data_IF_084150417399
#
_entry.id   IF_084150417399
#
_cell.length_a   1.000
_cell.length_b   1.000
_cell.length_c   1.000
_cell.angle_alpha   90.00
_cell.angle_beta   90.00
_cell.angle_gamma   90.00
#
_symmetry.space_group_name_H-M   'P 1'
#
loop_
_entity.id
_entity.type
_entity.pdbx_description
1 polymer ?
#
# COMPACT_ATOMS: atom_id res chain seq x y z
N UNK A 1 -12.70 33.11 -72.87
CA UNK A 1 -12.52 34.65 -72.68
C UNK A 1 -13.12 34.74 -71.45
N UNK A 2 -12.84 35.11 -69.97
CA UNK A 2 -12.17 36.05 -69.37
C UNK A 2 -11.37 35.66 -68.22
N UNK A 3 -10.27 36.33 -67.51
CA UNK A 3 -8.92 36.23 -66.26
C UNK A 3 -10.36 37.19 -64.95
N UNK A 4 -9.53 36.19 -64.33
CA UNK A 4 -9.67 36.55 -63.25
C UNK A 4 -8.95 35.84 -62.28
N UNK A 5 -7.85 36.84 -61.51
CA UNK A 5 -6.73 36.51 -60.87
C UNK A 5 -6.76 36.55 -59.29
N UNK A 6 -6.01 35.54 -58.94
CA UNK A 6 -5.56 35.87 -57.17
C UNK A 6 -5.60 34.75 -56.44
N UNK A 7 -5.01 34.45 -55.67
CA UNK A 7 -3.47 34.50 -55.02
C UNK A 7 -3.42 32.82 -54.33
N UNK A 8 -1.77 32.79 -54.76
CA UNK A 8 -0.92 31.90 -54.06
C UNK A 8 -1.43 31.51 -52.65
N UNK A 9 -1.21 30.56 -52.14
CA UNK A 9 -0.98 30.31 -50.49
C UNK A 9 -0.49 28.62 -50.76
N UNK A 10 0.73 27.89 -50.52
CA UNK A 10 1.90 26.82 -50.77
C UNK A 10 0.97 25.91 -50.08
N UNK A 11 0.56 24.67 -50.55
CA UNK A 11 0.47 23.27 -49.87
C UNK A 11 1.86 22.69 -50.15
N UNK A 12 1.92 22.58 -48.57
CA UNK A 12 3.20 21.41 -48.18
C UNK A 12 2.49 20.42 -48.35
N UNK A 13 2.51 19.19 -49.13
CA UNK A 13 1.40 17.66 -48.71
C UNK A 13 3.14 17.13 -48.50
N UNK A 14 3.32 16.43 -47.34
CA UNK A 14 3.75 15.45 -46.41
C UNK A 14 3.41 14.11 -46.85
N UNK A 15 3.81 13.25 -47.20
CA UNK A 15 3.82 11.80 -47.95
C UNK A 15 4.00 11.47 -46.62
N UNK A 16 3.14 10.01 -45.77
CA UNK A 16 3.98 9.52 -44.95
C UNK A 16 3.24 8.20 -45.71
N UNK A 17 4.19 7.19 -45.81
CA UNK A 17 3.71 5.94 -46.83
C UNK A 17 3.33 4.77 -45.69
N UNK A 18 2.07 4.38 -45.60
CA UNK A 18 1.88 3.15 -44.61
C UNK A 18 2.13 1.54 -45.53
N UNK A 19 3.06 1.27 -44.87
CA UNK A 19 3.20 -0.73 -44.84
C UNK A 19 2.07 -0.90 -44.42
N UNK A 20 1.46 -2.11 -44.59
CA UNK A 20 0.45 -2.92 -44.14
C UNK A 20 1.01 -4.20 -44.35
N UNK A 21 1.31 -4.93 -43.25
CA UNK A 21 2.06 -6.37 -43.24
C UNK A 21 0.57 -6.94 -42.09
N UNK A 22 -0.39 -8.32 -43.00
CA UNK A 22 -1.24 -8.99 -41.94
C UNK A 22 -0.38 -10.01 -41.44
N UNK A 23 -1.47 -10.42 -40.08
CA UNK A 23 -1.62 -11.43 -39.77
C UNK A 23 -1.21 -11.91 -38.17
N UNK A 24 -1.94 -12.46 -37.31
CA UNK A 24 -1.53 -12.90 -36.25
C UNK A 24 -2.84 -12.53 -34.77
N UNK A 25 -4.01 -13.22 -35.06
CA UNK A 25 -4.94 -13.65 -33.93
C UNK A 25 -4.59 -13.50 -32.91
N UNK A 26 -4.15 -13.33 -32.34
CA UNK A 26 -4.09 -13.60 -30.60
C UNK A 26 -5.01 -12.87 -29.84
N UNK A 27 -5.90 -13.59 -29.51
CA UNK A 27 -6.82 -13.66 -27.98
C UNK A 27 -6.14 -12.63 -26.87
N UNK A 28 -5.83 -11.75 -27.00
CA UNK A 28 -5.49 -11.06 -25.85
C UNK A 28 -6.43 -10.81 -24.91
N UNK A 29 -6.37 -11.34 -23.69
CA UNK A 29 -7.04 -11.11 -22.28
C UNK A 29 -6.77 -10.26 -22.23
N UNK A 30 -7.62 -9.25 -22.03
CA UNK A 30 -7.99 -7.57 -21.36
C UNK A 30 -7.94 -7.49 -19.77
N UNK A 31 -6.28 -8.17 -19.85
CA UNK A 31 -5.71 -7.32 -17.96
C UNK A 31 -5.81 -5.84 -18.45
N UNK A 32 -6.83 -5.48 -17.59
CA UNK A 32 -6.90 -4.00 -16.92
C UNK A 32 -5.65 -3.67 -16.83
N UNK A 33 -5.34 -2.54 -17.60
CA UNK A 33 -4.10 -1.39 -17.24
C UNK A 33 -4.32 -0.94 -16.06
N UNK A 34 -3.97 -1.31 -15.38
CA UNK A 34 -4.49 -0.12 -14.15
C UNK A 34 -3.43 1.04 -14.49
N UNK A 35 -3.51 1.94 -14.68
CA UNK A 35 -2.57 3.15 -15.39
C UNK A 35 -2.00 3.35 -14.01
N UNK A 36 -0.54 3.56 -14.62
CA UNK A 36 0.06 4.18 -13.38
C UNK A 36 -0.09 5.02 -12.90
N UNK A 37 0.02 5.88 -11.37
CA UNK A 37 -1.01 6.76 -10.87
C UNK A 37 -0.02 7.71 -11.16
N UNK A 38 -0.87 8.95 -11.05
CA UNK A 38 -0.47 10.38 -11.67
C UNK A 38 0.74 10.74 -11.25
N UNK A 39 2.19 11.06 -11.48
CA UNK A 39 3.41 11.40 -11.17
C UNK A 39 3.26 12.77 -10.04
N UNK A 40 3.39 12.54 -8.81
CA UNK A 40 4.15 13.55 -7.98
C UNK A 40 4.69 14.34 -8.67
N UNK A 41 4.28 16.25 -8.63
CA UNK A 41 4.77 16.97 -9.05
C UNK A 41 5.79 17.51 -7.96
N UNK A 42 5.50 17.52 -7.13
CA UNK A 42 6.39 18.00 -5.82
C UNK A 42 7.30 17.10 -5.09
N UNK A 43 8.17 17.80 -4.50
CA UNK A 43 9.02 16.57 -3.75
C UNK A 43 8.61 16.26 -2.31
N UNK A 44 8.54 15.50 -1.56
CA UNK A 44 8.12 15.34 -0.77
C UNK A 44 8.84 15.93 0.30
N UNK A 45 7.93 16.71 1.39
CA UNK A 45 8.75 16.86 2.46
C UNK A 45 9.64 16.16 3.57
N UNK A 46 10.91 17.07 4.29
CA UNK A 46 11.58 16.02 5.10
C UNK A 46 10.39 16.48 6.53
N UNK A 47 10.46 15.01 7.20
CA UNK A 47 9.76 14.97 8.56
C UNK A 47 9.88 16.23 9.26
N UNK A 48 9.42 16.69 10.54
CA UNK A 48 9.48 17.10 11.97
C UNK A 48 11.31 16.65 12.44
N UNK A 49 11.85 17.69 13.01
CA UNK A 49 13.37 17.57 13.51
C UNK A 49 12.77 16.16 14.82
N UNK A 50 11.90 16.67 14.98
CA UNK A 50 11.95 15.69 16.59
C UNK A 50 11.46 14.09 16.40
N UNK A 51 11.05 13.83 14.84
CA UNK A 51 10.90 12.16 14.72
C UNK A 51 12.07 12.03 14.88
N UNK A 52 12.62 10.90 15.50
CA UNK A 52 13.21 9.90 15.88
C UNK A 52 13.43 9.06 15.18
N UNK A 53 12.97 8.12 14.43
CA UNK A 53 13.07 7.36 13.21
C UNK A 53 14.18 7.52 12.11
N UNK A 54 14.47 6.58 12.08
CA UNK A 54 15.79 6.51 10.47
C UNK A 54 15.68 6.63 9.34
N UNK A 55 13.91 6.35 9.47
CA UNK A 55 13.33 5.90 7.79
C UNK A 55 11.91 6.44 7.82
N UNK A 56 11.54 7.30 7.11
CA UNK A 56 10.11 7.19 7.21
C UNK A 56 9.57 7.46 5.69
N UNK A 57 8.71 7.36 5.11
CA UNK A 57 7.94 7.18 3.93
C UNK A 57 6.20 7.65 5.03
N UNK A 58 5.60 8.52 3.88
CA UNK A 58 3.95 8.51 4.17
C UNK A 58 3.85 9.00 2.52
N UNK A 59 2.59 8.61 1.67
CA UNK A 59 2.47 8.62 1.16
C UNK A 59 0.63 8.43 0.97
N UNK A 60 0.13 9.57 0.04
CA UNK A 60 -0.88 9.17 -0.49
C UNK A 60 -1.85 7.91 -0.90
N UNK A 61 -2.67 6.95 -0.11
CA UNK A 61 -2.64 5.51 -0.43
C UNK A 61 -3.01 5.62 -1.91
N UNK A 62 -4.16 6.10 -2.45
CA UNK A 62 -4.89 6.54 -3.48
C UNK A 62 -3.68 6.73 -4.79
N UNK A 63 -2.88 7.90 -4.69
CA UNK A 63 -2.28 8.30 -5.82
C UNK A 63 -0.79 7.61 -5.66
N UNK A 64 -0.50 7.32 -4.32
CA UNK A 64 0.68 6.94 -4.18
C UNK A 64 2.21 8.30 -3.92
N UNK A 65 1.24 9.73 -4.10
CA UNK A 65 1.87 10.40 -3.93
C UNK A 65 2.71 10.88 -2.45
N UNK A 66 3.65 10.79 -2.99
CA UNK A 66 4.91 10.83 -1.40
C UNK A 66 4.29 12.42 -0.76
N UNK A 67 4.41 12.17 0.33
CA UNK A 67 4.19 13.65 1.33
C UNK A 67 5.37 13.95 2.44
N UNK A 68 5.93 13.00 2.73
CA UNK A 68 7.24 12.71 3.79
C UNK A 68 8.13 11.75 3.14
N UNK A 69 9.69 12.05 3.38
CA UNK A 69 10.13 11.03 3.00
C UNK A 69 11.56 11.72 3.68
N UNK A 70 11.93 10.73 4.61
CA UNK A 70 13.78 10.83 5.71
C UNK A 70 14.66 8.90 5.09
N UNK A 71 15.38 9.17 4.52
CA UNK A 71 16.05 7.62 3.74
C UNK A 71 15.36 6.83 3.24
N UNK A 72 14.16 7.00 2.81
CA UNK A 72 12.64 6.13 2.32
C UNK A 72 13.24 4.81 1.33
N UNK A 73 14.62 5.17 0.67
CA UNK A 73 15.54 3.98 0.06
C UNK A 73 16.73 3.34 0.98
N UNK A 74 16.48 3.33 2.06
CA UNK A 74 17.43 3.01 3.51
C UNK A 74 17.28 1.20 3.64
N UNK A 75 17.75 0.59 3.08
CA UNK A 75 17.65 -0.98 3.58
C UNK A 75 17.62 -1.18 5.53
N UNK A 76 16.55 -1.45 5.39
CA UNK A 76 16.53 -1.47 7.12
C UNK A 76 15.95 -2.74 7.45
N UNK A 77 15.94 -3.51 8.77
CA UNK A 77 15.09 -4.81 9.27
C UNK A 77 13.61 -4.28 9.78
N UNK A 78 12.57 -4.96 8.92
CA UNK A 78 11.75 -4.80 9.15
C UNK A 78 10.82 -5.00 10.48
N UNK A 79 11.53 -5.51 11.21
CA UNK A 79 11.09 -6.83 12.61
C UNK A 79 8.89 -7.13 11.85
N UNK A 80 8.71 -6.98 13.12
CA UNK A 80 7.28 -7.44 12.73
C UNK A 80 6.11 -7.32 11.78
N UNK A 81 7.06 -6.13 11.03
CA UNK A 81 5.70 -5.35 10.33
C UNK A 81 6.28 -6.06 8.79
N UNK A 82 7.21 -7.15 8.56
CA UNK A 82 6.99 -7.96 7.69
C UNK A 82 5.61 -8.78 7.36
N UNK A 83 4.62 -8.86 8.51
CA UNK A 83 3.48 -9.75 8.94
C UNK A 83 2.73 -9.08 7.84
N UNK A 84 2.58 -7.94 7.36
CA UNK A 84 2.11 -7.06 6.46
C UNK A 84 2.14 -7.86 4.91
N UNK A 85 3.35 -8.56 4.49
CA UNK A 85 3.85 -9.55 3.50
C UNK A 85 3.28 -10.60 3.38
N UNK A 86 3.38 -11.42 4.38
CA UNK A 86 2.70 -12.95 4.72
C UNK A 86 1.27 -12.58 5.14
N UNK A 87 0.86 -11.63 5.45
CA UNK A 87 -0.60 -11.22 5.45
C UNK A 87 -1.27 -11.04 4.04
N UNK A 88 -0.46 -10.60 2.77
CA UNK A 88 -0.90 -10.34 1.88
C UNK A 88 -0.28 -11.86 1.27
N UNK A 89 0.60 -12.54 1.22
CA UNK A 89 0.94 -13.93 0.70
C UNK A 89 -0.61 -14.71 1.23
N UNK A 90 -0.78 -14.66 1.68
CA UNK A 90 -1.74 -15.58 2.61
C UNK A 90 -3.09 -15.41 1.78
N UNK A 91 -3.85 -13.82 1.77
CA UNK A 91 -4.55 -13.15 0.97
C UNK A 91 -5.07 -13.97 -0.27
N UNK A 92 -3.33 -13.66 -1.08
CA UNK A 92 -3.54 -13.67 -2.82
C UNK A 92 -3.82 -15.27 -2.86
N UNK A 93 -3.12 -16.15 -1.79
CA UNK A 93 -3.65 -17.60 -2.00
C UNK A 93 -4.74 -18.41 -1.00
N UNK A 94 -5.65 -17.62 -0.78
CA UNK A 94 -7.01 -17.91 -0.03
C UNK A 94 -8.38 -17.52 -0.10
N UNK A 95 -9.05 -18.56 -0.83
CA UNK A 95 -10.55 -17.90 -1.33
C UNK A 95 -11.32 -18.29 -0.15
N UNK A 96 -11.07 -18.84 0.72
CA UNK A 96 -11.97 -19.99 2.04
C UNK A 96 -10.98 -19.23 3.17
N UNK A 97 -11.68 -18.09 3.94
CA UNK A 97 -11.00 -17.95 5.22
C UNK A 97 -11.30 -18.31 6.52
N UNK A 98 -12.72 -19.46 6.17
CA UNK A 98 -13.11 -20.44 7.14
C UNK A 98 -12.28 -21.82 6.90
N UNK A 99 -11.16 -21.89 6.08
CA UNK A 99 -10.42 -23.27 5.99
C UNK A 99 -9.90 -22.98 7.38
N UNK A 100 -10.25 -25.00 8.16
CA UNK A 100 -9.32 -25.14 9.08
C UNK A 100 -8.19 -25.51 9.13
N UNK A 101 -7.24 -25.02 9.88
CA UNK A 101 -5.62 -25.56 9.63
C UNK A 101 -6.11 -25.95 11.31
N UNK A 102 -4.42 -27.05 11.26
CA UNK A 102 -3.96 -27.49 12.79
C UNK A 102 -2.75 -27.00 13.09
N UNK A 103 -2.61 -26.66 14.02
CA UNK A 103 -0.87 -26.31 14.26
C UNK A 103 -0.47 -27.66 14.48
N UNK A 104 1.20 -27.26 14.21
CA UNK A 104 1.81 -28.88 14.43
C UNK A 104 2.91 -28.59 15.01
N UNK A 105 3.70 -29.11 15.97
CA UNK A 105 4.78 -29.09 16.83
C UNK A 105 5.72 -28.15 16.50
N UNK A 106 6.05 -27.89 15.15
CA UNK A 106 6.81 -26.99 14.66
C UNK A 106 6.81 -25.43 14.46
N UNK A 107 4.88 -25.49 14.58
CA UNK A 107 4.63 -23.66 14.89
C UNK A 107 4.63 -23.39 16.29
N UNK A 108 4.96 -24.43 17.23
CA UNK A 108 4.74 -23.62 18.78
C UNK A 108 5.94 -22.93 18.94
N UNK A 109 5.97 -22.22 19.67
CA UNK A 109 6.86 -21.06 19.88
C UNK A 109 7.55 -21.39 21.48
N UNK A 110 8.67 -21.74 22.29
CA UNK A 110 8.84 -21.41 23.27
C UNK A 110 8.89 -20.04 24.43
N UNK A 111 7.90 -19.99 24.91
CA UNK A 111 7.74 -18.57 25.74
C UNK A 111 9.10 -18.46 26.58
N UNK A 112 9.97 -18.70 26.72
CA UNK A 112 11.42 -18.08 26.82
C UNK A 112 11.83 -17.29 25.81
N UNK A 113 11.66 -17.34 24.81
CA UNK A 113 11.93 -16.89 23.33
C UNK A 113 11.89 -15.45 23.36
N UNK A 114 10.79 -14.94 24.52
CA UNK A 114 10.74 -13.62 24.09
C UNK A 114 10.23 -13.17 23.11
N UNK A 115 9.40 -14.12 22.17
CA UNK A 115 8.31 -13.70 21.00
C UNK A 115 7.35 -13.28 21.16
N UNK A 116 6.14 -12.33 20.17
CA UNK A 116 5.54 -11.99 20.38
C UNK A 116 4.56 -13.65 19.25
N UNK A 117 3.34 -13.90 20.43
CA UNK A 117 2.53 -15.16 19.79
C UNK A 117 1.91 -14.57 20.34
N UNK A 118 0.36 -15.69 20.07
CA UNK A 118 -0.39 -16.18 20.50
C UNK A 118 -0.89 -17.29 21.33
N UNK A 119 -0.05 -17.94 21.39
CA UNK A 119 0.53 -19.11 22.39
C UNK A 119 -0.36 -20.26 22.47
N UNK A 120 -0.31 -20.57 20.91
CA UNK A 120 -0.89 -21.98 19.92
C UNK A 120 -0.32 -22.74 20.98
N UNK A 121 -1.28 -24.08 20.82
CA UNK A 121 -0.66 -25.59 20.94
C UNK A 121 -0.46 -26.68 19.98
N UNK A 122 0.29 -27.70 19.90
CA UNK A 122 0.11 -28.60 18.81
C UNK A 122 -1.31 -29.51 19.14
N UNK A 123 -1.92 -29.63 17.72
CA UNK A 123 -3.52 -29.89 17.59
C UNK A 123 -4.59 -28.99 18.31
N UNK A 124 -4.13 -27.56 18.17
CA UNK A 124 -5.31 -26.69 18.34
C UNK A 124 -5.28 -26.77 16.38
N UNK A 125 -6.57 -26.07 16.42
CA UNK A 125 -6.57 -26.28 14.98
C UNK A 125 -8.03 -24.71 15.17
N UNK A 126 -7.57 -24.03 14.00
CA UNK A 126 -7.64 -22.73 14.10
C UNK A 126 -8.59 -22.07 12.47
N UNK A 127 -9.69 -21.32 12.41
CA UNK A 127 -9.40 -20.75 11.04
C UNK A 127 -8.40 -19.97 10.41
N UNK A 128 -8.39 -19.93 9.38
CA UNK A 128 -7.21 -18.98 8.25
C UNK A 128 -7.86 -17.10 8.94
N UNK A 129 -8.80 -16.85 9.22
CA UNK A 129 -9.60 -16.20 9.65
C UNK A 129 -8.61 -15.38 11.39
N UNK A 130 -9.14 -16.45 12.14
CA UNK A 130 -8.48 -16.55 13.37
C UNK A 130 -6.97 -16.46 13.63
N UNK A 131 -6.28 -16.84 12.52
CA UNK A 131 -4.88 -16.86 12.69
C UNK A 131 -4.25 -15.31 11.61
N UNK A 132 -5.09 -14.81 10.89
CA UNK A 132 -4.80 -13.76 10.61
C UNK A 132 -5.32 -12.75 11.64
N UNK A 133 -6.25 -12.58 12.39
CA UNK A 133 -6.42 -11.95 13.76
C UNK A 133 -4.98 -11.58 14.71
N UNK A 134 -4.73 -13.25 14.76
CA UNK A 134 -3.39 -13.46 15.96
C UNK A 134 -2.30 -12.63 14.85
N UNK A 135 -1.67 -12.78 13.77
CA UNK A 135 -1.03 -12.28 12.83
C UNK A 135 -0.76 -11.03 13.41
N UNK A 136 -2.05 -10.09 13.11
CA UNK A 136 -2.09 -8.88 13.02
C UNK A 136 -2.34 -8.22 14.28
N UNK A 137 -2.95 -8.68 14.97
CA UNK A 137 -2.77 -7.66 16.68
C UNK A 137 -1.97 -8.18 17.56
N UNK A 138 -1.82 -9.55 17.57
CA UNK A 138 -0.54 -9.72 18.85
C UNK A 138 0.57 -10.19 18.03
N UNK A 139 0.85 -9.52 17.01
CA UNK A 139 2.25 -10.18 15.99
C UNK A 139 2.50 -11.54 16.21
N UNK A 140 1.67 -12.17 16.36
CA UNK A 140 2.12 -13.85 16.52
C UNK A 140 2.78 -14.56 15.19
N UNK A 141 4.30 -14.70 16.33
CA UNK A 141 5.44 -15.59 15.11
C UNK A 141 5.14 -16.78 15.26
N UNK A 142 4.23 -17.41 15.68
CA UNK A 142 3.34 -18.83 15.89
C UNK A 142 2.41 -19.06 15.00
N UNK A 143 1.39 -18.07 14.85
CA UNK A 143 -0.08 -17.86 13.72
C UNK A 143 0.86 -17.85 12.44
N UNK A 144 2.17 -16.82 12.39
CA UNK A 144 3.15 -16.66 11.04
C UNK A 144 3.46 -18.03 10.42
N UNK A 145 4.12 -18.90 11.54
CA UNK A 145 4.69 -20.19 11.43
C UNK A 145 3.04 -21.55 10.42
N UNK A 146 2.07 -21.42 11.40
CA UNK A 146 0.94 -21.80 10.92
C UNK A 146 0.96 -21.49 9.65
N UNK A 147 0.47 -20.11 9.21
CA UNK A 147 0.07 -19.66 8.16
C UNK A 147 1.07 -20.00 6.74
N UNK A 148 1.93 -19.80 7.27
CA UNK A 148 3.60 -20.06 5.81
C UNK A 148 3.40 -21.58 5.93
N UNK A 149 3.30 -22.00 6.98
CA UNK A 149 3.70 -23.72 6.37
C UNK A 149 2.24 -24.10 5.81
N UNK A 150 0.96 -23.53 6.20
CA UNK A 150 -0.41 -24.01 5.60
C UNK A 150 -0.27 -23.92 4.01
N UNK A 151 0.21 -22.61 3.61
CA UNK A 151 0.11 -22.05 2.55
C UNK A 151 0.84 -22.51 1.26
N UNK A 152 2.25 -22.46 1.84
CA UNK A 152 3.08 -23.30 1.10
C UNK A 152 3.11 -24.53 0.98
N UNK A 153 2.34 -25.26 1.74
CA UNK A 153 2.24 -26.88 1.67
C UNK A 153 1.21 -26.80 0.03
N UNK A 154 0.18 -25.87 0.04
CA UNK A 154 -1.18 -25.58 -0.61
C UNK A 154 0.04 -25.65 -1.94
N UNK A 155 1.03 -24.92 -2.11
CA UNK A 155 1.57 -24.25 -3.33
C UNK A 155 2.47 -25.05 -3.91
N UNK A 156 3.31 -26.44 -2.92
CA UNK A 156 3.52 -27.33 -3.43
C UNK A 156 2.29 -28.25 -3.96
N UNK A 157 1.86 -28.52 -3.47
CA UNK A 157 0.52 -29.59 -3.76
C UNK A 157 -0.02 -29.06 -4.76
N UNK A 158 -0.48 -28.22 -5.58
CA UNK A 158 -0.99 -27.20 -6.91
C UNK A 158 0.41 -27.64 -7.70
N UNK A 159 1.58 -27.62 -7.87
CA UNK A 159 2.79 -27.22 -8.57
C UNK A 159 2.90 -29.16 -8.52
N UNK A 160 2.28 -29.88 -8.06
CA UNK A 160 2.72 -31.72 -7.95
C UNK A 160 4.52 -31.77 -7.32
N UNK A 161 4.73 -30.70 -6.53
CA UNK A 161 6.22 -30.69 -6.24
C UNK A 161 5.98 -31.05 -4.27
N UNK A 162 7.25 -31.66 -4.46
CA UNK A 162 7.87 -31.62 -2.55
C UNK A 162 9.03 -30.97 -2.39
N UNK A 163 8.93 -30.76 -0.73
CA UNK A 163 9.64 -29.99 -0.22
C UNK A 163 9.25 -28.91 1.13
N UNK A 164 10.03 -28.59 1.57
CA UNK A 164 9.83 -27.82 2.72
C UNK A 164 8.64 -26.91 3.05
N UNK A 165 7.46 -26.66 3.00
CA UNK A 165 6.32 -25.39 3.29
C UNK A 165 6.94 -24.15 3.40
N UNK A 166 7.62 -23.95 4.88
CA UNK A 166 7.82 -22.82 5.18
C UNK A 166 8.91 -22.27 3.92
N UNK A 167 9.77 -23.43 3.74
CA UNK A 167 10.55 -22.65 2.51
C UNK A 167 9.57 -22.36 1.44
N UNK A 168 8.84 -22.87 0.75
CA UNK A 168 8.29 -22.49 0.08
C UNK A 168 7.42 -21.33 -0.23
N UNK A 169 6.38 -21.00 1.34
CA UNK A 169 6.07 -20.01 1.56
C UNK A 169 7.25 -18.67 1.03
N UNK A 170 8.07 -18.92 2.01
CA UNK A 170 8.83 -17.44 1.97
C UNK A 170 9.39 -17.68 -0.07
N UNK A 171 9.73 -18.37 -0.68
CA UNK A 171 9.97 -18.11 -2.03
C UNK A 171 8.60 -17.16 -2.38
N UNK A 172 7.32 -17.43 -2.01
CA UNK A 172 6.68 -16.58 -2.43
C UNK A 172 6.32 -15.46 -1.87
N UNK A 173 6.86 -15.08 -1.34
CA UNK A 173 6.88 -13.65 -0.49
C UNK A 173 7.73 -12.91 -1.57
N UNK A 174 9.21 -13.57 -1.47
CA UNK A 174 10.08 -12.99 -2.57
C UNK A 174 9.43 -12.80 -4.05
N UNK A 175 8.63 -13.73 -4.71
CA UNK A 175 8.00 -13.89 -5.69
C UNK A 175 6.61 -12.36 -6.11
N UNK A 176 6.35 -12.32 -4.77
CA UNK A 176 5.46 -11.02 -4.46
C UNK A 176 6.25 -9.44 -4.60
N UNK A 177 7.57 -10.07 -3.46
CA UNK A 177 8.26 -8.59 -4.00
C UNK A 177 9.01 -8.50 -5.35
N UNK A 178 8.60 -9.66 -6.17
CA UNK A 178 9.64 -9.18 -7.71
C UNK A 178 8.23 -8.90 -8.48
N UNK A 179 7.32 -9.22 -8.00
CA UNK A 179 5.75 -8.78 -8.48
C UNK A 179 5.24 -7.49 -9.08
N UNK A 180 5.32 -7.08 -7.24
CA UNK A 180 5.29 -5.25 -7.07
C UNK A 180 6.72 -4.63 -7.51
N UNK A 181 7.64 -5.26 -8.46
CA UNK A 181 8.73 -3.94 -8.54
C UNK A 181 9.46 -3.85 -7.89
N UNK A 182 9.80 -4.26 -6.39
CA UNK A 182 10.48 -3.36 -5.10
C UNK A 182 12.12 -4.30 -5.50
N UNK A 183 12.89 -3.98 -5.39
CA UNK A 183 14.20 -4.34 -5.76
C UNK A 183 15.22 -4.04 -4.16
N UNK A 184 14.69 -3.53 -3.33
CA UNK A 184 15.29 -3.34 -1.84
C UNK A 184 14.84 -3.85 -0.89
N UNK A 185 13.94 -5.29 -1.39
CA UNK A 185 12.65 -5.92 -0.14
C UNK A 185 13.06 -7.30 -0.31
N UNK A 186 13.55 -8.27 0.67
CA UNK A 186 14.10 -9.51 1.13
C UNK A 186 13.60 -10.23 2.24
N UNK A 187 13.09 -11.06 2.12
CA UNK A 187 12.41 -11.78 3.13
C UNK A 187 13.12 -13.21 3.17
N UNK A 188 13.46 -13.95 4.46
CA UNK A 188 13.70 -15.34 4.71
C UNK A 188 13.40 -16.07 5.85
N UNK A 189 12.14 -15.43 6.55
CA UNK A 189 11.20 -16.19 7.36
C UNK A 189 9.99 -14.92 7.23
N UNK A 190 8.45 -15.55 7.54
CA UNK A 190 7.55 -14.96 7.42
C UNK A 190 6.89 -14.14 9.04
N UNK A 191 7.92 -14.07 9.76
CA UNK A 191 7.69 -13.50 11.48
C UNK A 191 8.29 -12.16 11.56
N UNK A 192 9.04 -12.14 10.48
CA UNK A 192 10.61 -10.86 10.80
C UNK A 192 11.27 -10.74 11.79
N UNK A 193 11.82 -11.65 12.33
CA UNK A 193 12.93 -12.20 12.72
C UNK A 193 14.10 -11.28 12.43
N UNK A 194 14.91 -11.17 13.01
CA UNK A 194 16.08 -10.84 12.66
C UNK A 194 16.81 -11.78 11.77
N UNK A 195 17.36 -11.44 10.46
CA UNK A 195 18.38 -12.01 9.72
C UNK A 195 19.07 -10.65 9.10
N UNK A 196 20.52 -10.75 8.90
CA UNK A 196 21.46 -9.63 7.91
C UNK A 196 20.43 -9.66 6.14
N UNK A 197 20.19 -10.76 5.87
CA UNK A 197 19.35 -11.04 4.65
C UNK A 197 17.68 -10.40 4.53
N UNK A 198 17.62 -9.91 5.63
CA UNK A 198 16.10 -9.81 6.13
C UNK A 198 15.89 -7.91 6.10
N UNK A 199 15.53 -7.84 5.07
CA UNK A 199 15.22 -6.36 4.49
C UNK A 199 14.02 -5.71 3.93
N UNK A 200 13.91 -4.46 4.48
CA UNK A 200 13.07 -3.67 3.46
C UNK A 200 13.36 -2.30 3.79
N UNK A 201 12.52 -1.15 2.87
CA UNK A 201 12.52 0.33 2.96
C UNK A 201 11.52 1.03 3.18
N UNK A 202 11.74 2.20 3.64
CA UNK A 202 9.90 2.71 4.11
C UNK A 202 9.47 2.74 2.93
N UNK A 203 9.77 3.61 1.65
CA UNK A 203 8.96 3.38 0.26
C UNK A 203 8.67 1.98 0.08
N UNK A 204 9.04 0.97 0.08
CA UNK A 204 8.83 -0.13 -0.69
C UNK A 204 7.92 -1.04 0.64
N UNK A 205 8.11 -0.73 1.88
CA UNK A 205 7.15 -1.37 2.76
C UNK A 205 5.56 -0.62 2.75
N UNK A 206 6.05 0.74 2.60
CA UNK A 206 4.34 1.56 2.23
C UNK A 206 3.88 0.93 0.71
N UNK A 207 4.60 0.22 -0.04
CA UNK A 207 3.80 -0.41 -1.29
C UNK A 207 3.33 -1.57 -1.16
N UNK A 208 3.82 -2.34 -0.13
CA UNK A 208 3.49 -3.43 0.73
C UNK A 208 2.36 -3.29 1.08
N UNK A 209 2.31 -2.54 2.60
CA UNK A 209 1.18 -1.84 2.96
C UNK A 209 -0.31 -1.53 2.60
N UNK A 210 0.39 -0.84 1.37
CA UNK A 210 -1.25 -0.54 0.30
C UNK A 210 -1.65 -1.20 -0.35
N UNK A 211 -0.93 -2.37 -0.70
CA UNK A 211 -1.20 -3.91 -1.10
C UNK A 211 -2.35 -4.70 -0.23
N UNK A 212 -1.51 -4.82 0.87
CA UNK A 212 -1.99 -5.64 2.07
C UNK A 212 -3.29 -5.12 2.41
N UNK A 213 -3.50 -3.94 2.97
CA UNK A 213 -4.62 -2.95 3.68
C UNK A 213 -5.66 -3.06 2.47
N UNK A 214 -5.88 -3.11 0.93
CA UNK A 214 -6.44 -3.26 0.02
C UNK A 214 -7.35 -4.78 0.41
N UNK A 215 -6.45 -5.40 0.92
CA UNK A 215 -7.77 -6.54 1.26
C UNK A 215 -8.66 -6.46 1.81
N UNK A 216 -9.87 -6.91 2.19
CA UNK A 216 -10.41 -6.11 3.16
C UNK A 216 -10.51 -7.12 4.68
N UNK A 217 -10.11 -8.48 4.34
CA UNK A 217 -9.75 -9.28 5.75
C UNK A 217 -8.48 -8.63 5.93
N UNK A 218 -7.61 -8.44 5.83
CA UNK A 218 -6.53 -7.66 6.59
C UNK A 218 -6.16 -6.32 7.17
N UNK A 219 -7.22 -5.44 6.49
CA UNK A 219 -7.26 -3.77 6.80
C UNK A 219 -8.57 -4.21 8.28
N UNK A 220 -9.65 -5.30 8.19
CA UNK A 220 -10.34 -5.51 9.40
C UNK A 220 -10.05 -6.17 10.39
N UNK A 221 -8.84 -6.76 10.19
CA UNK A 221 -7.58 -7.76 11.28
C UNK A 221 -7.03 -7.03 12.01
N UNK A 222 -6.56 -5.48 10.89
CA UNK A 222 -5.29 -4.77 11.34
C UNK A 222 -6.03 -3.51 12.28
N UNK A 223 -7.27 -3.07 11.83
CA UNK A 223 -8.22 -2.58 12.20
C UNK A 223 -9.13 -2.82 13.97
N UNK A 224 -9.51 -4.13 13.97
CA UNK A 224 -9.85 -4.67 15.38
C UNK A 224 -8.58 -3.80 16.70
N UNK A 225 -9.53 -3.77 17.38
CA UNK A 225 -8.65 -3.22 19.00
C UNK A 225 -8.48 -4.89 19.76
N UNK A 226 -9.56 -5.21 19.79
CA UNK A 226 -9.56 -6.96 20.44
C UNK A 226 -10.08 -7.60 19.72
N UNK A 227 -9.78 -9.08 19.37
CA UNK A 227 -10.70 -10.11 18.99
C UNK A 227 -10.16 -11.63 19.47
N UNK A 228 -11.79 -12.10 20.19
CA UNK A 228 -11.64 -13.32 21.16
C UNK A 228 -12.44 -14.74 20.39
N UNK A 229 -11.96 -15.82 20.26
CA UNK A 229 -12.37 -16.89 19.78
C UNK A 229 -11.63 -17.72 20.66
N UNK A 230 -12.59 -19.33 20.18
CA UNK A 230 -12.35 -20.71 21.27
C UNK A 230 -11.65 -21.42 19.99
N UNK A 231 -10.21 -22.04 20.72
CA UNK A 231 -10.17 -22.78 19.54
C UNK A 231 -10.35 -24.10 19.04
N UNK A 232 -10.36 -24.78 18.38
CA UNK A 232 -10.72 -26.05 17.94
C UNK A 232 -9.80 -27.05 18.65
N UNK A 233 -10.30 -28.46 18.27
CA UNK A 233 -9.15 -29.61 18.60
C UNK A 233 -9.61 -30.47 19.92
N UNK A 234 -8.77 -31.30 20.58
CA UNK A 234 -8.50 -31.67 21.32
C UNK A 234 -8.56 -31.06 22.79
N UNK A 235 -8.22 -29.47 22.76
CA UNK A 235 -8.28 -29.21 24.34
C UNK A 235 -8.67 -27.68 23.76
N UNK A 236 -10.07 -27.08 23.37
CA UNK A 236 -10.85 -25.90 23.34
C UNK A 236 -10.26 -25.16 24.50
N UNK A 237 -9.92 -23.71 24.21
CA UNK A 237 -9.20 -22.82 25.16
C UNK A 237 -10.06 -21.22 24.08
N UNK A 238 -10.35 -20.28 25.20
CA UNK A 238 -10.37 -19.00 24.90
C UNK A 238 -8.68 -18.59 24.41
N UNK A 239 -8.71 -17.54 23.13
CA UNK A 239 -7.81 -17.09 22.96
C UNK A 239 -8.00 -15.09 23.08
N UNK A 240 -7.93 -14.80 23.54
CA UNK A 240 -8.18 -13.03 23.46
C UNK A 240 -6.64 -12.36 23.08
N UNK A 241 -7.05 -11.67 22.08
CA UNK A 241 -6.05 -10.71 20.88
C UNK A 241 -6.52 -9.62 21.46
N UNK A 242 -5.13 -8.83 21.63
CA UNK A 242 -4.95 -7.54 21.72
C UNK A 242 -4.14 -6.26 20.61
N UNK A 243 -4.73 -5.56 20.13
CA UNK A 243 -3.70 -4.96 18.88
C UNK A 243 -3.02 -4.09 19.87
N UNK A 244 -1.74 -4.23 19.16
CA UNK A 244 -0.44 -3.58 19.82
C UNK A 244 0.02 -2.29 18.77
N UNK A 245 -0.90 -1.67 18.30
CA UNK A 245 -1.07 -0.10 17.79
C UNK A 245 -1.88 0.44 18.76
N UNK A 246 -1.09 1.13 19.49
CA UNK A 246 -1.43 1.98 20.66
C UNK A 246 -1.87 3.14 19.88
N UNK A 247 -1.91 3.34 18.40
CA UNK A 247 -2.49 4.92 17.95
C UNK A 247 -4.14 4.30 17.37
N UNK A 248 -4.28 2.99 17.20
CA UNK A 248 -5.74 2.70 16.57
C UNK A 248 -6.80 3.77 17.34
N UNK A 249 -7.54 4.21 16.79
CA UNK A 249 -8.48 5.22 16.50
C UNK A 249 -8.20 6.45 17.18
N UNK A 250 -6.64 6.96 17.12
CA UNK A 250 -6.42 8.40 17.29
C UNK A 250 -5.66 8.34 15.91
N UNK A 251 -5.86 10.29 15.82
CA UNK A 251 -4.98 10.95 14.72
C UNK A 251 -5.84 10.23 13.32
N UNK A 252 -6.92 10.07 13.20
CA UNK A 252 -6.91 8.90 12.07
C UNK A 252 -6.69 7.76 11.89
N UNK A 253 -6.16 7.31 12.91
CA UNK A 253 -5.25 5.97 12.10
C UNK A 253 -6.48 4.68 12.47
N UNK A 254 -6.74 4.33 11.14
CA UNK A 254 -7.75 2.81 10.68
C UNK A 254 -6.97 1.22 11.59
N UNK A 255 -6.06 1.29 10.71
CA UNK A 255 -5.12 0.32 11.16
C UNK A 255 -3.59 0.49 10.99
N UNK A 256 -3.09 -0.93 11.33
CA UNK A 256 -1.36 -0.55 11.66
C UNK A 256 -0.64 -1.93 11.97
N UNK A 257 0.37 -1.85 12.01
CA UNK A 257 1.60 -2.98 12.34
C UNK A 257 2.69 -2.24 13.33
N UNK A 258 2.26 -3.11 14.04
CA UNK A 258 4.18 -2.90 15.10
C UNK A 258 5.29 -3.90 14.69
N UNK A 259 6.42 -2.96 14.80
CA UNK A 259 7.57 -3.80 14.91
C UNK A 259 8.89 -3.94 15.35
N UNK A 260 9.25 -4.65 16.53
CA UNK A 260 10.26 -4.19 17.36
C UNK A 260 11.18 -5.64 17.62
N UNK A 261 12.45 -5.15 17.24
CA UNK A 261 13.85 -6.04 17.51
C UNK A 261 15.22 -4.61 17.91
N UNK A 262 16.11 -5.39 18.64
CA UNK A 262 16.88 -4.41 19.14
C UNK A 262 17.61 -3.91 17.78
N UNK A 263 18.02 -5.11 16.41
CA UNK A 263 18.19 -4.24 15.48
C UNK A 263 17.87 -3.42 14.77
N UNK A 264 16.39 -3.54 14.49
CA UNK A 264 15.25 -2.49 13.82
C UNK A 264 15.35 -1.55 14.65
N UNK A 265 14.88 -1.67 15.98
CA UNK A 265 14.58 -0.08 16.91
C UNK A 265 13.00 -0.56 16.68
N UNK A 266 11.94 0.49 17.14
CA UNK A 266 10.93 0.64 16.71
C UNK A 266 10.18 0.98 15.53
N UNK A 267 9.19 0.05 14.91
CA UNK A 267 9.09 0.43 13.52
C UNK A 267 6.92 0.51 13.77
N UNK A 268 6.70 0.88 12.75
CA UNK A 268 5.27 1.54 12.48
C UNK A 268 4.82 1.61 11.26
N UNK A 269 4.18 0.92 10.68
CA UNK A 269 3.13 1.33 9.48
C UNK A 269 1.88 1.13 10.16
N UNK A 270 1.01 2.74 9.53
CA UNK A 270 -0.33 2.78 9.78
C UNK A 270 -1.15 3.08 8.17
N UNK A 271 -2.44 2.87 8.47
CA UNK A 271 -3.23 2.93 7.03
C UNK A 271 -3.94 4.30 8.18
N UNK A 272 -4.30 5.29 7.77
CA UNK A 272 -5.04 6.48 8.11
C UNK A 272 -6.01 7.03 7.28
N UNK A 273 -7.07 7.60 7.29
CA UNK A 273 -7.93 8.45 7.16
C UNK A 273 -7.78 10.08 7.45
N UNK A 274 -7.67 11.12 6.11
CA UNK A 274 -7.29 12.42 5.97
C UNK A 274 -8.07 12.82 5.42
N UNK A 275 -8.93 13.82 5.91
CA UNK A 275 -10.09 14.60 4.92
C UNK A 275 -10.68 13.48 3.78
N UNK A 276 -11.11 12.40 4.35
CA UNK A 276 -11.61 11.07 3.55
C UNK A 276 -10.68 10.47 2.54
N UNK A 277 -9.57 10.78 2.59
CA UNK A 277 -8.67 10.14 1.90
C UNK A 277 -7.79 9.66 2.87
N UNK A 278 -7.46 7.87 2.02
CA UNK A 278 -6.29 7.33 2.89
C UNK A 278 -4.68 7.46 2.71
N UNK A 279 -3.94 7.35 3.90
CA UNK A 279 -2.94 8.10 3.59
C UNK A 279 -2.09 6.43 4.73
N UNK A 280 -0.69 5.84 3.83
CA UNK A 280 -0.09 4.92 4.23
C UNK A 280 1.29 5.63 4.78
N UNK A 281 1.29 5.97 6.65
CA UNK A 281 2.54 6.17 6.93
C UNK A 281 3.69 5.25 7.49
N UNK A 282 4.85 5.46 7.30
CA UNK A 282 5.97 4.51 8.07
C UNK A 282 7.10 4.71 8.15
N UNK A 283 7.12 4.66 9.71
CA UNK A 283 8.46 4.84 10.59
C UNK A 283 9.11 3.11 10.63
N UNK A 284 10.52 3.24 10.69
CA UNK A 284 11.64 2.13 10.73
C UNK A 284 12.85 3.16 11.38
N UNK A 285 12.47 2.16 12.37
CA UNK A 285 13.87 2.40 13.62
C UNK A 285 13.68 4.02 14.46
N UNK A 286 13.07 3.98 14.81
CA UNK A 286 12.19 4.85 15.86
C UNK A 286 13.05 4.21 17.21
N UNK A 287 13.10 5.22 17.85
CA UNK A 287 14.06 5.28 19.54
C UNK A 287 13.28 4.23 19.94
N UNK A 288 13.99 3.25 20.96
CA UNK A 288 13.19 2.59 21.82
C UNK A 288 14.65 1.98 22.59
N UNK A 289 14.57 1.88 23.85
CA UNK A 289 15.98 1.14 25.24
C UNK A 289 15.20 0.02 24.89
N UNK A 290 16.29 -1.02 25.58
CA UNK A 290 16.21 -2.54 25.51
C UNK A 290 17.12 -2.44 27.33
N UNK A 291 16.24 -3.02 28.34
CA UNK A 291 17.00 -3.61 29.81
C UNK A 291 17.88 -4.30 29.06
N UNK A 292 18.87 -4.96 30.47
CA UNK A 292 19.83 -6.04 30.34
C UNK A 292 19.93 -7.25 30.23
N UNK A 293 18.34 -7.39 30.26
CA UNK A 293 17.50 -8.79 29.91
C UNK A 293 17.64 -8.59 28.37
N UNK A 294 17.39 -7.84 27.36
CA UNK A 294 16.98 -7.11 26.21
C UNK A 294 15.95 -7.11 26.26
N UNK A 295 15.01 -6.89 27.09
CA UNK A 295 13.33 -6.52 27.15
C UNK A 295 13.49 -5.56 26.88
N UNK A 296 12.29 -5.29 25.69
CA UNK A 296 12.28 -3.58 25.48
C UNK A 296 11.62 -3.00 26.33
N UNK A 297 11.81 -1.77 26.67
CA UNK A 297 11.54 -0.64 27.51
C UNK A 297 10.02 0.12 27.19
N UNK A 298 8.76 0.02 27.10
CA UNK A 298 7.99 0.64 26.67
C UNK A 298 7.55 2.02 26.46
N UNK A 299 7.98 2.54 28.27
CA UNK A 299 7.86 3.56 28.06
C UNK A 299 9.13 4.94 27.09
N UNK A 300 9.88 4.21 26.56
CA UNK A 300 10.98 4.15 26.00
C UNK A 300 10.33 4.73 24.26
N UNK A 301 9.63 3.95 23.72
CA UNK A 301 8.83 3.46 22.62
C UNK A 301 8.72 5.26 21.69
N UNK A 302 9.64 5.59 20.78
CA UNK A 302 9.23 6.97 19.88
C UNK A 302 8.22 6.86 19.04
N UNK A 303 7.94 5.83 18.32
CA UNK A 303 7.08 5.42 17.31
C UNK A 303 6.00 5.70 17.28
N UNK A 304 5.62 5.76 18.14
CA UNK A 304 3.89 6.47 18.26
C UNK A 304 3.89 8.47 18.61
N UNK A 305 4.90 8.13 19.24
CA UNK A 305 5.25 10.21 19.39
C UNK A 305 5.70 10.67 17.96
N UNK A 306 6.60 9.66 16.77
CA UNK A 306 7.16 10.37 15.84
C UNK A 306 5.77 10.03 14.54
N UNK A 307 4.93 8.87 14.59
CA UNK A 307 3.92 9.35 14.17
C UNK A 307 2.96 10.12 14.03
N UNK A 308 2.66 10.36 15.43
CA UNK A 308 1.58 11.62 15.57
C UNK A 308 2.41 12.81 15.00
N UNK A 309 3.64 13.24 15.36
CA UNK A 309 4.40 14.32 14.75
C UNK A 309 4.38 14.61 13.22
N UNK A 310 4.80 13.66 12.74
CA UNK A 310 4.09 13.30 11.16
C UNK A 310 2.88 13.39 10.59
N UNK A 311 1.25 13.13 11.57
CA UNK A 311 0.36 13.18 11.46
C UNK A 311 -0.14 14.54 11.60
N UNK A 312 0.01 15.35 12.42
CA UNK A 312 0.03 16.58 12.81
C UNK A 312 0.26 17.93 11.94
N UNK A 313 2.27 17.35 11.51
CA UNK A 313 2.36 18.41 10.25
C UNK A 313 1.81 17.92 9.17
N UNK A 314 1.38 17.11 8.40
CA UNK A 314 0.40 16.45 7.57
C UNK A 314 -0.42 17.53 7.50
N UNK A 315 -1.25 17.25 8.45
CA UNK A 315 -2.89 18.17 8.87
C UNK A 315 -2.65 19.50 7.79
N UNK A 316 -1.15 20.16 9.02
CA UNK A 316 -1.26 21.35 8.65
C UNK A 316 -0.47 21.97 7.45
N UNK A 317 0.84 20.96 6.53
CA UNK A 317 0.88 21.30 5.39
C UNK A 317 0.47 20.75 4.13
N UNK A 318 -0.74 19.81 4.35
CA UNK A 318 -1.11 19.18 3.23
C UNK A 318 -2.73 19.42 3.01
N UNK A 319 -3.42 19.80 1.98
CA UNK A 319 -4.71 19.58 1.34
C UNK A 319 -5.05 18.78 0.24
N UNK A 320 -6.40 18.21 0.64
CA UNK A 320 -6.71 17.38 -0.37
C UNK A 320 -7.80 18.05 -1.05
N UNK A 321 -7.61 18.08 -2.41
CA UNK A 321 -8.47 19.43 -3.86
C UNK A 321 -9.32 18.39 -4.54
N UNK A 322 -10.65 18.08 -4.21
CA UNK A 322 -11.32 17.65 -5.19
C UNK A 322 -11.59 17.95 -6.66
N UNK A 323 -11.41 17.74 -7.65
CA UNK A 323 -11.61 18.27 -8.56
C UNK A 323 -13.07 18.15 -8.93
N UNK A 324 -13.66 19.03 -8.45
CA UNK A 324 -14.79 19.98 -8.84
C UNK A 324 -14.97 21.23 -8.76
N UNK A 325 -16.31 21.65 -8.87
CA UNK A 325 -16.82 23.22 -8.72
C UNK A 325 -16.50 24.02 -7.52
N UNK A 326 -16.34 23.57 -6.41
CA UNK A 326 -16.06 24.07 -4.81
C UNK A 326 -14.55 24.77 -5.35
N UNK A 327 -12.84 23.85 -6.08
CA UNK A 327 -12.25 24.50 -6.28
C UNK A 327 -11.76 24.47 -7.21
N UNK A 328 -12.69 24.26 -8.77
CA UNK A 328 -12.30 24.61 -10.01
C UNK A 328 -13.41 24.95 -10.81
N UNK A 329 -13.88 26.40 -9.94
CA UNK A 329 -15.46 26.91 -10.83
C UNK A 329 -15.53 27.12 -12.28
N UNK A 330 -16.44 26.03 -12.71
CA UNK A 330 -17.41 25.90 -14.14
C UNK A 330 -16.84 24.65 -14.93
N UNK A 331 -15.70 24.01 -13.82
CA UNK A 331 -15.69 22.72 -14.16
C UNK A 331 -16.09 21.32 -14.90
N UNK A 332 -17.40 21.68 -14.23
CA UNK A 332 -18.35 20.50 -14.20
C UNK A 332 -18.92 20.76 -15.37
N UNK A 333 -19.50 21.91 -15.70
CA UNK A 333 -20.26 22.63 -16.55
C UNK A 333 -19.27 22.66 -18.23
N UNK A 334 -18.00 22.91 -17.82
CA UNK A 334 -17.05 22.86 -19.04
C UNK A 334 -16.75 21.15 -19.64
N UNK A 335 -16.75 20.12 -18.27
CA UNK A 335 -16.77 18.57 -19.25
C UNK A 335 -17.90 18.31 -19.62
N UNK A 336 -19.25 18.47 -19.05
CA UNK A 336 -20.56 18.90 -19.90
C UNK A 336 -20.86 19.08 -21.33
N UNK A 337 -20.19 20.11 -21.52
CA UNK A 337 -20.64 21.12 -22.65
C UNK A 337 -19.44 19.97 -23.63
N UNK A 338 -18.34 19.58 -23.03
CA UNK A 338 -17.79 18.66 -24.25
C UNK A 338 -18.06 17.39 -24.22
N UNK A 339 -19.16 16.53 -23.70
CA UNK A 339 -19.45 15.51 -23.54
C UNK A 339 -18.45 14.30 -23.40
N UNK A 340 -17.32 14.79 -21.94
CA UNK A 340 -16.34 14.42 -21.61
C UNK A 340 -16.54 14.41 -19.78
N UNK A 341 -15.95 13.44 -19.08
CA UNK A 341 -15.81 13.13 -17.76
C UNK A 341 -14.41 12.98 -17.24
N UNK A 342 -13.71 13.24 -16.36
CA UNK A 342 -12.73 12.79 -15.90
C UNK A 342 -12.53 10.99 -15.53
N UNK A 343 -11.05 10.71 -16.17
CA UNK A 343 -10.93 9.30 -15.77
C UNK A 343 -10.99 8.90 -14.13
N UNK A 344 -10.82 9.76 -13.55
CA UNK A 344 -10.63 9.22 -11.87
C UNK A 344 -11.28 10.46 -10.92
N UNK A 345 -11.80 10.31 -9.99
CA UNK A 345 -12.39 11.16 -9.11
C UNK A 345 -11.34 11.58 -7.76
N UNK A 346 -10.60 10.49 -7.85
CA UNK A 346 -9.35 11.10 -6.51
C UNK A 346 -9.32 12.09 -6.28
N UNK A 347 -8.95 13.07 -5.08
CA UNK A 347 -8.24 13.74 -4.72
C UNK A 347 -7.55 14.06 -5.22
N UNK A 348 -6.68 15.15 -5.55
CA UNK A 348 -5.56 15.88 -5.63
C UNK A 348 -4.83 16.32 -4.02
N UNK A 349 -3.35 15.42 -3.62
CA UNK A 349 -3.17 16.28 -2.75
C UNK A 349 -1.93 17.20 -3.41
N UNK A 350 -1.82 18.28 -2.48
CA UNK A 350 -0.83 19.20 -2.45
C UNK A 350 -0.45 19.79 -1.31
N UNK A 351 0.87 20.51 -1.55
CA UNK A 351 1.05 21.27 -0.26
C UNK A 351 0.16 22.61 0.00
N UNK A 352 -0.33 22.61 1.59
CA UNK A 352 -1.25 23.79 1.50
C UNK A 352 -1.21 25.54 1.17
N UNK A 353 0.36 26.05 1.06
CA UNK A 353 0.84 26.96 0.26
C UNK A 353 0.49 26.62 -1.22
N UNK A 354 0.10 25.50 -1.74
CA UNK A 354 -0.49 25.49 -3.24
C UNK A 354 -1.31 25.30 -3.42
N UNK A 355 -1.96 25.23 -2.78
CA UNK A 355 -4.11 25.06 -2.53
C UNK A 355 -4.56 26.71 -2.87
N UNK A 356 -3.84 27.66 -2.83
CA UNK A 356 -4.45 28.80 -2.86
C UNK A 356 -4.70 29.41 -3.84
N UNK A 357 -4.39 29.31 -5.12
CA UNK A 357 -4.06 29.70 -6.51
C UNK A 357 -4.23 28.51 -7.65
N UNK A 358 -5.78 27.95 -7.25
CA UNK A 358 -5.96 26.47 -7.99
C UNK A 358 -6.19 27.34 -9.88
N UNK A 359 -6.03 26.95 -10.85
CA UNK A 359 -6.61 26.95 -12.34
C UNK A 359 -6.55 26.04 -12.71
N UNK A 360 -7.04 25.71 -13.64
CA UNK A 360 -7.42 24.32 -14.63
C UNK A 360 -7.61 24.53 -16.32
N UNK A 361 -6.63 23.91 -16.78
CA UNK A 361 -6.58 23.93 -18.22
C UNK A 361 -7.29 22.27 -18.95
N UNK A 362 -8.44 22.83 -19.85
CA UNK A 362 -9.21 21.22 -20.18
C UNK A 362 -8.30 21.25 -21.61
N UNK A 363 -7.55 20.33 -21.83
CA UNK A 363 -6.96 19.95 -23.50
C UNK A 363 -7.01 19.02 -23.94
N UNK A 364 -8.08 18.67 -25.03
CA UNK A 364 -9.05 17.88 -25.43
C UNK A 364 -8.48 17.79 -26.67
N UNK A 365 -8.53 16.66 -27.49
CA UNK A 365 -8.29 15.78 -28.63
C UNK A 365 -9.46 15.79 -29.20
N UNK A 366 -9.77 15.05 -30.12
CA UNK A 366 -11.03 15.15 -31.20
C UNK A 366 -11.31 14.07 -30.53
N UNK A 367 -13.15 13.70 -30.74
CA UNK A 367 -14.25 12.98 -29.56
C UNK A 367 -13.72 11.45 -30.35
N UNK A 368 -13.80 10.79 -28.98
CA UNK A 368 -13.55 9.06 -29.58
C UNK A 368 -15.17 8.40 -28.68
N UNK A 369 -14.77 6.90 -28.71
CA UNK A 369 -15.80 6.02 -28.26
C UNK A 369 -15.75 6.20 -27.07
N UNK A 370 -17.05 6.19 -26.09
CA UNK A 370 -17.18 5.78 -24.88
C UNK A 370 -15.90 5.49 -23.88
N UNK A 371 -15.33 5.98 -23.09
CA UNK A 371 -14.24 5.81 -22.09
C UNK A 371 -12.97 5.39 -22.99
N UNK A 372 -12.68 5.92 -24.04
CA UNK A 372 -11.63 6.38 -24.57
C UNK A 372 -11.01 7.93 -23.93
N UNK A 373 -9.37 7.75 -23.56
CA UNK A 373 -8.62 9.23 -23.33
C UNK A 373 -9.10 9.39 -24.62
N UNK A 374 -9.42 11.23 -24.44
CA UNK A 374 -9.72 12.14 -25.16
C UNK A 374 -9.14 13.00 -25.01
N UNK A 375 -8.39 13.34 -23.60
CA UNK A 375 -7.86 14.71 -23.19
C UNK A 375 -7.01 14.43 -21.86
N UNK A 376 -6.61 15.87 -21.43
CA UNK A 376 -6.16 15.59 -20.04
C UNK A 376 -6.45 16.81 -19.58
N UNK A 377 -7.10 17.18 -18.29
CA UNK A 377 -7.20 18.56 -17.16
C UNK A 377 -5.62 18.63 -16.89
N UNK A 378 -5.17 19.61 -16.90
CA UNK A 378 -3.71 20.06 -16.17
C UNK A 378 -4.69 21.07 -15.21
N UNK A 379 -4.18 20.89 -13.86
CA UNK A 379 -4.26 21.64 -12.71
C UNK A 379 -2.88 22.58 -12.25
N UNK A 380 -2.59 23.72 -12.47
CA UNK A 380 -1.95 24.75 -11.99
C UNK A 380 -1.96 25.16 -10.61
N UNK A 381 -1.03 25.32 -9.89
CA UNK A 381 -0.48 26.55 -9.02
C UNK A 381 0.30 27.87 -9.48
N UNK A 382 -0.03 29.06 -9.32
CA UNK A 382 0.58 29.65 -9.84
C UNK A 382 1.18 29.53 -11.55
N UNK A 383 2.25 28.80 -12.28
CA UNK A 383 2.80 28.94 -13.44
C UNK A 383 3.12 27.39 -13.35
N UNK A 384 3.19 26.64 -12.39
CA UNK A 384 3.03 24.89 -12.12
C UNK A 384 2.43 24.54 -12.21
N UNK A 385 2.61 23.55 -13.30
CA UNK A 385 1.38 21.97 -12.97
C UNK A 385 1.90 21.23 -12.09
N UNK A 386 0.29 21.32 -11.19
CA UNK A 386 0.66 20.15 -9.83
C UNK A 386 -0.14 19.01 -9.73
N UNK A 387 -0.92 18.55 -10.97
CA UNK A 387 -1.45 17.16 -11.49
C UNK A 387 -1.80 16.98 -12.92
N UNK A 388 -2.04 16.27 -13.35
CA UNK A 388 -2.76 15.74 -14.66
C UNK A 388 -3.72 14.93 -14.25
N UNK A 389 -4.73 14.99 -15.27
CA UNK A 389 -5.77 13.58 -14.91
C UNK A 389 -6.32 13.86 -16.62
N UNK A 390 -6.73 11.91 -16.49
CA UNK A 390 -7.12 12.10 -17.84
C UNK A 390 -8.66 12.50 -18.15
N UNK A 391 -9.10 12.38 -19.15
CA UNK A 391 -10.14 12.94 -19.44
C UNK A 391 -10.79 12.07 -20.63
N UNK A 392 -11.54 11.50 -20.11
CA UNK A 392 -12.54 10.39 -21.02
C UNK A 392 -13.67 10.62 -21.40
N UNK A 393 -13.38 10.44 -22.58
CA UNK A 393 -15.64 10.30 -23.54
C UNK A 393 -16.72 10.22 -22.39
N UNK A 394 -17.26 10.91 -22.49
CA UNK A 394 -18.39 10.13 -21.71
C UNK A 394 -19.37 9.39 -22.65
N UNK A 395 -20.15 8.67 -22.62
CA UNK A 395 -21.14 7.66 -23.28
C UNK A 395 -22.19 8.64 -23.32
N UNK A 396 -22.44 9.29 -24.46
CA UNK A 396 -24.12 9.66 -24.09
C UNK A 396 -25.02 8.58 -23.53
N UNK A 397 -25.21 9.31 -22.77
CA UNK A 397 -26.62 8.43 -22.19
C UNK A 397 -27.92 8.10 -23.01
#
# INVERSE_FOLDING_TARGET
>A
VFELRGPRFGRVLLYVVAFVTAFGLVMSSSLAQTEAPAKSIFEPLTPPENVTAKAVYVQDATAGTPLFSLNPDERRSPASTTKLMTALVVANNTTDWQELVTAEEVDVRDISDNESMIGLLAGDVFTIEQLMYGLMLNSGNDAASVLARHIGGKLLAAEGATGDPAERFIQEMNATVASLGLRNTHFVNPDGLYDPDHYTTARELATIAAQAYAVPQIAQASSAATYEFTTQGPNPRVVTLQNTNKMLGQDGVIAGKTGTLMESGACLVVLLEQSGNQVIAVVLGSEIEFDANQIQMPETDQRFNDMSALIGEMTERFRWVQPGDADFPGLTQELAVWDVRLGDDHAIVLPAESAGSLRYLLQLGPPAQPDAQVGTLLIFSGNQIVAERPVLQAGTA
#
